data_IF_543103927031
#
_entry.id   IF_543103927031
#
_cell.length_a   1.000
_cell.length_b   1.000
_cell.length_c   1.000
_cell.angle_alpha   90.00
_cell.angle_beta   90.00
_cell.angle_gamma   90.00
#
_symmetry.space_group_name_H-M   'P 1'
#
loop_
_entity.id
_entity.type
_entity.pdbx_description
1 polymer ?
#
# COMPACT_ATOMS: atom_id res chain seq x y z
N UNK A 1 3.93 5.68 12.43
CA UNK A 1 4.90 5.78 11.99
C UNK A 1 4.91 5.50 10.61
N UNK A 2 5.87 6.16 10.24
CA UNK A 2 6.23 6.12 8.55
C UNK A 2 7.70 5.42 8.43
N UNK A 3 7.78 3.97 8.29
CA UNK A 3 9.08 3.35 8.03
C UNK A 3 9.49 3.29 6.26
N UNK A 4 10.84 3.62 6.50
CA UNK A 4 11.58 4.30 4.91
C UNK A 4 12.36 2.99 6.01
N UNK A 5 13.35 2.90 4.25
CA UNK A 5 14.36 1.90 4.22
C UNK A 5 15.75 2.62 2.90
N UNK A 6 16.84 2.57 3.13
CA UNK A 6 17.84 3.57 2.12
C UNK A 6 17.11 3.35 0.93
N UNK A 7 16.76 4.26 0.28
CA UNK A 7 16.40 4.05 -1.35
C UNK A 7 14.74 4.72 -1.27
N UNK A 8 14.01 4.46 -0.13
CA UNK A 8 12.39 4.98 -0.12
C UNK A 8 12.56 6.35 -0.17
N UNK A 9 11.44 7.18 -1.09
CA UNK A 9 11.47 8.35 -1.90
C UNK A 9 10.15 8.97 -1.43
N UNK A 10 9.23 7.85 -1.18
CA UNK A 10 7.51 8.62 -0.91
C UNK A 10 6.92 8.78 0.44
N UNK A 11 8.38 8.58 1.75
CA UNK A 11 7.98 8.83 3.07
C UNK A 11 7.60 10.27 3.56
N UNK A 12 8.25 11.48 2.46
CA UNK A 12 7.47 12.76 2.84
C UNK A 12 6.20 12.87 2.57
N UNK A 13 5.89 12.11 1.35
CA UNK A 13 4.74 12.46 0.54
C UNK A 13 3.32 11.28 1.20
N UNK A 14 3.80 10.42 2.22
CA UNK A 14 2.91 9.56 3.00
C UNK A 14 2.89 10.53 4.39
N UNK A 15 4.15 10.83 5.20
CA UNK A 15 3.82 11.53 6.22
C UNK A 15 2.60 12.89 6.13
N UNK A 16 2.67 13.47 4.67
CA UNK A 16 1.89 14.74 4.61
C UNK A 16 0.62 13.88 4.10
N UNK A 17 0.30 13.00 3.43
CA UNK A 17 -0.88 12.34 3.79
C UNK A 17 -1.77 12.11 4.77
N UNK A 18 -0.78 11.60 5.92
CA UNK A 18 -1.53 11.20 7.50
C UNK A 18 -1.57 12.37 8.07
N UNK A 19 -0.48 13.75 7.94
CA UNK A 19 -1.29 15.31 8.61
C UNK A 19 -2.59 15.38 7.93
N UNK A 20 -2.59 15.84 6.42
CA UNK A 20 -4.23 15.41 5.75
C UNK A 20 -5.01 14.77 6.65
N UNK A 21 -5.00 14.04 6.97
CA UNK A 21 -5.64 12.92 7.70
C UNK A 21 -6.01 13.08 9.22
N UNK A 22 -5.23 13.77 9.85
CA UNK A 22 -5.37 13.74 11.21
C UNK A 22 -4.33 13.46 12.30
N UNK A 23 -3.64 12.38 11.46
CA UNK A 23 -2.21 12.22 12.51
C UNK A 23 -1.07 13.13 12.43
N UNK A 24 -0.45 12.32 13.58
CA UNK A 24 1.02 13.05 13.78
C UNK A 24 1.85 12.06 13.67
N UNK A 25 2.58 12.10 12.00
CA UNK A 25 3.50 10.89 11.66
C UNK A 25 4.85 11.36 12.01
N UNK A 26 5.62 10.41 11.99
CA UNK A 26 6.99 9.61 12.53
C UNK A 26 7.74 9.45 11.34
N UNK A 27 8.91 9.55 10.66
CA UNK A 27 9.39 8.94 10.21
C UNK A 27 10.78 8.42 10.94
N UNK A 28 10.56 6.87 10.48
CA UNK A 28 11.44 6.39 11.08
C UNK A 28 12.26 5.61 10.32
N UNK A 29 13.53 4.99 10.44
CA UNK A 29 14.63 4.24 9.80
C UNK A 29 14.74 3.35 10.29
N UNK A 30 14.36 1.81 9.30
CA UNK A 30 14.52 0.73 9.34
C UNK A 30 15.92 0.37 10.32
N UNK A 31 17.10 0.82 10.16
CA UNK A 31 17.61 0.56 10.89
C UNK A 31 17.35 1.17 12.77
N UNK A 32 16.87 1.65 12.82
CA UNK A 32 16.30 2.55 14.29
C UNK A 32 15.39 1.58 14.30
N UNK A 33 14.92 0.99 13.93
CA UNK A 33 13.31 0.45 14.50
C UNK A 33 13.74 -0.91 14.69
N UNK A 34 14.90 -1.13 14.11
CA UNK A 34 15.18 -3.05 14.15
C UNK A 34 16.16 -2.91 15.61
N UNK A 35 16.81 -1.83 15.88
CA UNK A 35 17.57 -2.01 16.90
C UNK A 35 16.68 -1.48 17.81
N UNK A 36 15.63 -0.51 18.16
CA UNK A 36 15.17 -0.45 19.32
C UNK A 36 13.34 -0.55 19.37
N UNK A 37 12.89 -2.21 18.47
CA UNK A 37 11.56 -2.08 18.56
C UNK A 37 10.56 -1.82 19.77
N UNK A 38 10.65 -2.12 20.56
CA UNK A 38 9.88 -2.00 21.70
C UNK A 38 9.69 -0.86 22.33
N UNK A 39 10.32 0.25 22.38
CA UNK A 39 10.37 1.69 23.01
C UNK A 39 9.71 2.64 21.47
N UNK A 40 10.33 1.99 20.38
CA UNK A 40 9.57 3.21 19.20
C UNK A 40 8.00 2.74 18.39
N UNK A 41 8.14 1.48 18.85
CA UNK A 41 6.47 0.95 18.71
C UNK A 41 5.52 1.19 19.56
N UNK A 42 5.97 1.37 20.83
CA UNK A 42 5.04 1.83 21.94
C UNK A 42 3.54 2.24 21.79
N UNK A 43 3.88 4.06 21.22
CA UNK A 43 2.92 4.30 21.32
C UNK A 43 2.71 5.03 19.90
N UNK A 44 2.78 4.14 18.77
CA UNK A 44 2.64 3.99 17.55
C UNK A 44 1.02 3.31 17.49
N UNK A 45 0.32 3.66 17.36
CA UNK A 45 -1.63 3.23 16.25
C UNK A 45 -1.30 2.90 15.06
N UNK A 46 -0.18 3.64 14.06
CA UNK A 46 -0.13 3.09 12.80
C UNK A 46 1.03 2.90 12.19
N UNK A 47 0.78 2.22 11.61
CA UNK A 47 2.21 1.93 10.88
C UNK A 47 2.37 1.40 9.29
N UNK A 48 3.42 2.88 8.16
CA UNK A 48 2.90 2.96 7.02
C UNK A 48 4.60 2.29 6.40
N UNK A 49 4.67 1.29 5.06
CA UNK A 49 5.68 0.77 5.00
C UNK A 49 5.47 1.89 3.46
N UNK A 50 6.67 2.92 3.42
CA UNK A 50 6.43 3.59 2.54
C UNK A 50 7.20 3.12 0.97
N UNK A 51 6.92 3.61 -0.21
CA UNK A 51 7.02 3.71 -1.02
C UNK A 51 8.07 4.13 -1.75
N UNK A 52 8.68 3.74 -2.71
CA UNK A 52 10.32 4.05 -3.65
C UNK A 52 11.32 2.87 -3.99
N UNK A 53 12.45 2.95 -3.83
CA UNK A 53 13.48 2.22 -4.62
C UNK A 53 14.26 1.57 -3.06
N UNK A 54 13.83 0.73 -2.41
CA UNK A 54 15.02 0.61 -0.79
C UNK A 54 15.79 -0.73 -1.75
N UNK A 55 16.74 -0.02 -1.04
CA UNK A 55 18.46 -0.65 -1.75
C UNK A 55 18.74 -0.52 -3.29
N UNK A 56 17.97 0.12 -3.79
CA UNK A 56 18.30 0.69 -5.16
C UNK A 56 17.76 -0.72 -5.94
N UNK A 57 16.48 -1.72 -5.56
CA UNK A 57 16.49 -2.76 -5.86
C UNK A 57 17.26 -3.90 -6.18
N UNK A 58 18.58 -3.54 -5.30
CA UNK A 58 19.56 -4.45 -5.78
C UNK A 58 19.32 -6.10 -5.85
N UNK A 59 18.43 -6.80 -5.50
CA UNK A 59 18.11 -8.04 -5.60
C UNK A 59 16.42 -8.20 -6.02
N UNK A 60 16.12 -7.18 -6.67
CA UNK A 60 14.56 -7.24 -6.94
C UNK A 60 14.01 -5.97 -5.89
N UNK A 61 12.55 -5.74 -6.21
CA UNK A 61 11.98 -4.76 -5.42
C UNK A 61 11.58 -5.17 -4.25
N UNK A 62 12.20 -4.42 -2.77
CA UNK A 62 11.58 -4.53 -1.91
C UNK A 62 12.12 -5.84 -1.02
N UNK A 63 13.06 -6.65 -1.77
CA UNK A 63 13.48 -7.90 -1.10
C UNK A 63 14.35 -7.66 -0.23
N UNK A 64 15.43 -6.61 -0.19
CA UNK A 64 15.73 -6.41 0.89
C UNK A 64 15.87 -6.07 2.14
N UNK A 65 14.40 -5.37 1.65
CA UNK A 65 14.08 -4.56 2.63
C UNK A 65 12.88 -5.55 3.81
N UNK A 66 12.31 -6.72 2.74
CA UNK A 66 11.35 -7.86 2.89
C UNK A 66 12.60 -8.88 4.20
N UNK A 67 13.64 -9.67 3.53
CA UNK A 67 14.90 -10.18 4.18
C UNK A 67 15.13 -9.11 6.26
N UNK A 68 15.04 -8.23 6.09
CA UNK A 68 15.62 -7.23 6.99
C UNK A 68 14.09 -7.35 8.23
N UNK A 69 12.47 -7.70 7.17
CA UNK A 69 11.52 -7.18 7.82
C UNK A 69 11.42 -9.00 9.14
N UNK A 70 11.89 -9.95 7.71
CA UNK A 70 11.57 -11.08 8.07
C UNK A 70 12.44 -11.94 9.04
N UNK A 71 14.08 -11.15 9.25
CA UNK A 71 15.20 -12.27 10.15
C UNK A 71 15.09 -10.86 11.33
N UNK A 72 14.65 -9.69 11.41
CA UNK A 72 14.83 -8.85 12.44
C UNK A 72 13.63 -8.47 13.09
N UNK A 73 12.86 -8.72 12.77
CA UNK A 73 11.68 -7.83 12.94
C UNK A 73 10.17 -8.73 12.71
N UNK A 74 10.66 -10.02 12.55
CA UNK A 74 9.79 -11.53 12.64
C UNK A 74 8.72 -11.51 13.01
N UNK A 75 9.30 -11.50 14.79
CA UNK A 75 7.79 -11.48 15.71
C UNK A 75 7.08 -10.07 15.93
N UNK A 76 7.90 -9.04 15.67
CA UNK A 76 7.37 -7.83 15.79
C UNK A 76 6.56 -7.33 15.68
N UNK A 77 6.12 -7.51 13.83
CA UNK A 77 5.03 -7.14 13.00
C UNK A 77 4.08 -7.67 13.31
N UNK A 78 4.22 -8.89 13.66
CA UNK A 78 3.02 -9.86 13.54
C UNK A 78 2.18 -9.49 15.06
N UNK A 79 3.09 -9.74 16.22
CA UNK A 79 2.66 -8.74 16.98
C UNK A 79 1.94 -7.76 17.34
N UNK A 80 2.36 -6.50 16.16
CA UNK A 80 1.76 -5.39 16.72
C UNK A 80 0.57 -4.98 15.84
N UNK A 81 0.95 -6.51 14.68
CA UNK A 81 -0.57 -6.61 14.02
C UNK A 81 -2.23 -7.19 15.06
N UNK A 82 -1.46 -7.99 16.01
CA UNK A 82 -2.23 -8.99 16.79
C UNK A 82 -2.51 -7.83 18.32
N UNK A 83 -2.12 -6.37 18.41
CA UNK A 83 -2.94 -5.82 19.00
C UNK A 83 -3.99 -4.73 18.56
N UNK A 84 -4.31 -4.93 17.21
CA UNK A 84 -5.09 -3.91 16.51
C UNK A 84 -4.98 -3.08 15.77
N UNK A 85 -3.20 -2.70 15.28
CA UNK A 85 -3.36 -1.67 15.06
C UNK A 85 -2.41 -2.07 13.82
N UNK A 86 -3.19 -0.90 12.89
CA UNK A 86 -3.69 -1.32 11.34
C UNK A 86 -1.70 -1.35 10.57
N UNK A 87 -1.96 -1.82 9.71
CA UNK A 87 -0.54 -1.52 8.52
C UNK A 87 -0.95 -1.24 7.47
N UNK A 88 -0.11 -0.90 6.60
CA UNK A 88 -0.18 -0.26 5.26
C UNK A 88 1.38 0.06 4.25
N UNK A 89 1.26 -1.00 3.75
CA UNK A 89 2.47 -1.02 2.36
C UNK A 89 2.06 -0.24 1.15
N UNK A 90 2.72 0.80 0.63
CA UNK A 90 2.43 1.07 -0.48
C UNK A 90 3.41 0.94 -1.42
N UNK A 91 3.26 0.28 -2.53
CA UNK A 91 4.31 0.30 -3.57
C UNK A 91 5.15 -0.72 -3.15
N UNK A 92 6.65 -0.09 -2.94
CA UNK A 92 7.96 -0.93 -2.53
C UNK A 92 7.52 -1.61 -0.98
N UNK A 93 6.54 -0.70 -0.24
CA UNK A 93 5.74 -1.31 0.86
C UNK A 93 5.01 -2.43 0.48
N UNK A 94 4.64 -2.27 -0.11
CA UNK A 94 3.55 -3.69 -0.18
C UNK A 94 4.21 -4.92 -1.26
N UNK A 95 5.72 -4.92 -1.62
CA UNK A 95 6.47 -5.79 -1.79
C UNK A 95 6.85 -6.26 -1.20
N UNK A 96 7.76 -5.54 0.14
CA UNK A 96 7.95 -6.09 1.65
C UNK A 96 6.91 -6.49 2.08
N UNK A 97 5.88 -6.51 2.32
CA UNK A 97 4.57 -7.02 2.63
C UNK A 97 4.55 -7.81 2.27
N UNK A 98 4.61 -8.73 1.19
CA UNK A 98 4.28 -10.04 0.71
C UNK A 98 5.20 -10.39 0.59
N UNK A 99 6.69 -10.04 0.40
CA UNK A 99 7.97 -10.83 0.81
C UNK A 99 8.43 -11.09 2.05
N UNK A 100 7.54 -10.80 2.86
CA UNK A 100 7.64 -11.05 4.63
C UNK A 100 6.39 -11.89 5.04
N UNK A 101 5.60 -12.00 3.85
CA UNK A 101 4.48 -13.34 4.37
C UNK A 101 3.03 -12.49 5.29
N UNK A 102 2.94 -11.39 5.40
CA UNK A 102 2.35 -10.46 6.09
C UNK A 102 1.10 -9.77 5.37
N UNK A 103 1.06 -10.64 3.75
CA UNK A 103 0.07 -10.39 2.98
C UNK A 103 -0.14 -11.38 1.88
N UNK A 104 -0.97 -12.16 1.46
CA UNK A 104 -0.72 -13.23 0.33
C UNK A 104 -0.21 -12.61 -0.70
N UNK A 105 -0.19 -13.93 -1.70
CA UNK A 105 0.58 -13.65 -2.77
C UNK A 105 1.83 -13.36 -2.83
N UNK A 106 2.18 -12.79 -4.02
CA UNK A 106 3.78 -12.04 -4.65
C UNK A 106 3.42 -11.37 -5.50
N UNK A 107 4.56 -10.02 -5.65
CA UNK A 107 4.50 -9.22 -6.86
C UNK A 107 5.97 -9.73 -7.69
N UNK A 108 5.82 -9.73 -8.93
CA UNK A 108 7.05 -9.14 -10.00
C UNK A 108 6.90 -8.66 -11.01
N UNK A 109 7.91 -8.94 -11.94
CA UNK A 109 7.72 -8.00 -13.15
C UNK A 109 6.51 -7.63 -14.12
N UNK A 110 6.26 -6.43 -14.31
CA UNK A 110 5.06 -5.80 -14.94
C UNK A 110 4.97 -7.02 -16.24
N UNK A 111 3.70 -7.03 -16.49
CA UNK A 111 3.68 -8.44 -18.01
C UNK A 111 4.22 -7.58 -19.37
N UNK A 112 4.39 -6.38 -19.37
CA UNK A 112 5.14 -5.84 -20.41
C UNK A 112 6.89 -5.53 -20.31
N UNK A 113 7.13 -6.04 -19.43
CA UNK A 113 8.99 -6.04 -19.36
C UNK A 113 9.07 -4.38 -18.55
N UNK A 114 8.52 -3.92 -18.69
CA UNK A 114 8.51 -2.05 -18.91
C UNK A 114 8.29 -1.67 -17.71
N UNK A 115 9.09 -0.56 -17.26
CA UNK A 115 8.33 0.65 -16.33
C UNK A 115 7.11 1.24 -16.45
N UNK A 116 5.65 1.04 -15.05
CA UNK A 116 4.72 1.41 -15.54
C UNK A 116 4.71 3.09 -14.63
N UNK A 117 4.61 4.36 -15.19
CA UNK A 117 4.16 5.42 -14.53
C UNK A 117 3.17 6.33 -15.42
N UNK A 118 1.78 5.90 -14.85
CA UNK A 118 0.52 6.75 -15.27
C UNK A 118 -0.26 6.77 -14.44
N UNK A 119 -1.42 7.80 -14.76
CA UNK A 119 -2.23 7.54 -14.04
C UNK A 119 -3.74 6.45 -13.90
N UNK A 120 -4.12 6.09 -13.28
CA UNK A 120 -5.22 5.02 -13.06
C UNK A 120 -5.93 4.78 -12.27
N UNK A 121 -7.41 4.17 -12.31
CA UNK A 121 -8.39 4.48 -11.60
C UNK A 121 -8.42 3.20 -10.32
N UNK A 122 -9.30 2.94 -9.32
CA UNK A 122 -8.71 1.55 -8.54
C UNK A 122 -10.73 1.89 -8.07
N UNK A 123 -11.41 0.89 -8.46
CA UNK A 123 -12.36 0.39 -7.47
C UNK A 123 -12.59 -0.30 -6.47
N UNK A 124 -13.56 0.20 -5.88
CA UNK A 124 -13.31 -0.52 -4.45
C UNK A 124 -14.63 -1.61 -3.89
N UNK A 125 -14.13 -2.72 -4.15
CA UNK A 125 -14.58 -3.85 -4.17
C UNK A 125 -15.47 -4.17 -2.50
N UNK A 126 -16.09 -4.82 -1.72
CA UNK A 126 -16.73 -5.04 -0.94
C UNK A 126 -15.34 -6.40 -0.23
N UNK A 127 -14.92 -5.63 0.85
CA UNK A 127 -13.16 -6.16 1.66
C UNK A 127 -13.56 -6.55 2.81
N UNK A 128 -12.86 -7.32 4.00
CA UNK A 128 -12.45 -6.62 5.26
C UNK A 128 -11.67 -5.72 5.56
N UNK A 129 -11.03 -4.93 4.92
CA UNK A 129 -10.08 -4.23 5.02
C UNK A 129 -10.62 -2.96 5.54
N UNK A 130 -10.22 -2.54 6.71
CA UNK A 130 -10.44 -1.02 7.54
C UNK A 130 -10.10 0.04 6.70
N UNK A 131 -9.14 -0.36 5.81
CA UNK A 131 -8.56 0.85 4.64
C UNK A 131 -9.46 1.46 4.09
N UNK A 132 -10.12 0.38 3.04
CA UNK A 132 -10.94 0.58 2.22
C UNK A 132 -12.64 0.69 2.42
N UNK A 133 -13.11 0.76 3.38
CA UNK A 133 -14.32 0.33 3.88
C UNK A 133 -15.07 2.12 3.34
N UNK A 134 -16.45 1.67 2.72
CA UNK A 134 -16.92 3.21 2.35
C UNK A 134 -16.49 4.13 1.93
N UNK A 135 -15.28 3.66 1.23
CA UNK A 135 -14.19 4.19 0.02
C UNK A 135 -15.28 4.37 -1.71
N UNK A 136 -15.06 5.63 -1.77
CA UNK A 136 -15.35 6.40 -3.21
C UNK A 136 -13.87 5.76 -4.02
N UNK A 137 -14.77 5.19 -5.56
CA UNK A 137 -12.88 5.24 -6.27
C UNK A 137 -11.93 5.90 -6.44
N UNK A 138 -10.92 5.54 -6.23
CA UNK A 138 -9.50 6.38 -5.92
C UNK A 138 -8.82 6.26 -7.43
N UNK A 139 -8.38 7.54 -7.93
CA UNK A 139 -7.74 7.78 -9.07
C UNK A 139 -6.46 8.25 -8.41
N UNK A 140 -5.07 8.07 -8.94
CA UNK A 140 -4.12 8.13 -8.76
C UNK A 140 -2.71 7.64 -9.26
N UNK A 141 -1.60 8.07 -9.35
CA UNK A 141 -0.31 7.19 -9.94
C UNK A 141 0.07 5.99 -9.79
N UNK A 142 0.41 5.29 -10.72
CA UNK A 142 1.56 3.99 -10.55
C UNK A 142 2.63 4.68 -10.87
N UNK A 143 4.13 3.59 -10.21
CA UNK A 143 5.17 4.05 -10.57
C UNK A 143 6.21 2.72 -10.00
N UNK A 144 6.03 1.67 -10.97
CA UNK A 144 6.70 0.01 -10.88
C UNK A 144 7.37 -0.31 -11.85
N UNK A 145 8.07 -0.89 -11.85
CA UNK A 145 8.74 -2.15 -12.43
C UNK A 145 8.05 -3.49 -11.97
N UNK A 146 8.30 -3.79 -11.01
CA UNK A 146 7.34 -5.17 -10.49
C UNK A 146 6.40 -4.79 -9.55
N UNK A 147 5.69 -4.28 -10.40
CA UNK A 147 3.99 -4.28 -9.67
C UNK A 147 3.21 -5.36 -9.71
N UNK A 148 3.06 -6.34 -10.80
CA UNK A 148 2.39 -7.56 -11.29
C UNK A 148 1.89 -8.68 -10.22
N UNK A 149 0.87 -8.79 -9.56
CA UNK A 149 0.68 -9.24 -8.54
C UNK A 149 0.06 -10.38 -9.02
N UNK A 150 0.59 -11.65 -8.20
CA UNK A 150 -0.47 -13.42 -8.28
C UNK A 150 -0.56 -13.90 -7.64
N UNK A 151 -1.17 -14.70 -7.46
CA UNK A 151 -1.95 -15.74 -6.32
C UNK A 151 -2.35 -16.97 -7.21
N UNK A 152 -2.18 -18.07 -6.79
CA UNK A 152 -2.88 -19.00 -7.45
C UNK A 152 -4.27 -19.00 -7.12
N UNK A 153 -5.14 -18.84 -6.11
CA UNK A 153 -6.36 -18.78 -6.16
C UNK A 153 -7.14 -17.59 -5.84
N UNK A 154 -7.39 -16.92 -6.25
CA UNK A 154 -8.34 -15.26 -7.10
C UNK A 154 -9.34 -15.89 -6.19
N UNK A 155 -10.16 -16.88 -6.21
CA UNK A 155 -11.46 -16.92 -6.06
C UNK A 155 -11.31 -17.15 -4.69
N UNK A 156 -10.47 -17.83 -3.74
CA UNK A 156 -10.39 -18.20 -2.67
C UNK A 156 -10.27 -16.57 -1.92
N UNK A 157 -8.88 -15.40 -2.70
CA UNK A 157 -9.04 -14.20 -1.98
C UNK A 157 -10.33 -13.56 -1.73
N UNK A 158 -10.92 -13.66 -2.60
CA UNK A 158 -12.54 -13.08 -3.27
C UNK A 158 -13.34 -13.53 -2.22
N UNK A 159 -13.65 -14.37 -2.32
CA UNK A 159 -14.67 -15.36 -0.84
C UNK A 159 -14.16 -15.21 0.11
N UNK A 160 -12.50 -14.80 0.82
CA UNK A 160 -12.31 -14.15 2.19
C UNK A 160 -12.56 -12.91 2.10
N UNK A 161 -12.85 -12.29 1.13
CA UNK A 161 -13.17 -10.62 1.27
C UNK A 161 -11.56 -9.67 1.67
N UNK A 162 -10.28 -10.48 0.83
CA UNK A 162 -9.18 -9.93 0.89
C UNK A 162 -8.70 -8.93 -0.69
N UNK A 163 -9.54 -9.25 -1.41
CA UNK A 163 -9.39 -8.24 -3.04
C UNK A 163 -9.88 -6.68 -2.15
N UNK A 164 -8.98 -5.94 -1.93
CA UNK A 164 -9.42 -4.34 -1.55
C UNK A 164 -9.55 -3.53 -2.30
N UNK A 165 -8.69 -3.46 -3.45
CA UNK A 165 -8.88 -2.62 -4.59
C UNK A 165 -8.25 -3.54 -5.46
N UNK A 166 -8.70 -3.01 -6.80
CA UNK A 166 -8.87 -3.71 -8.35
C UNK A 166 -8.66 -2.21 -8.92
N UNK A 167 -7.90 -2.24 -10.11
CA UNK A 167 -7.62 -1.58 -11.59
C UNK A 167 -8.68 -1.95 -12.09
N UNK A 168 -9.33 -0.22 -12.90
CA UNK A 168 -10.31 -0.18 -13.95
C UNK A 168 -10.21 0.82 -14.62
N UNK A 169 -11.37 0.93 -15.70
CA UNK A 169 -11.57 1.87 -16.64
C UNK A 169 -12.78 2.39 -16.62
N UNK A 170 -13.04 3.57 -16.93
CA UNK A 170 -14.17 4.24 -16.73
C UNK A 170 -15.14 3.73 -15.50
N UNK A 171 -14.74 2.78 -14.78
CA UNK A 171 -15.28 2.52 -13.64
C UNK A 171 -15.90 0.82 -13.74
N UNK A 172 -15.52 0.53 -15.21
CA UNK A 172 -15.45 -1.14 -15.19
C UNK A 172 -14.25 -2.18 -15.17
N UNK A 173 -14.41 -3.00 -13.96
CA UNK A 173 -13.17 -3.94 -13.67
C UNK A 173 -13.28 -4.98 -14.84
N UNK A 174 -12.11 -5.02 -15.79
CA UNK A 174 -13.10 -6.13 -17.69
C UNK A 174 -12.35 -7.36 -16.74
N UNK A 175 -11.40 -7.69 -15.90
CA UNK A 175 -11.01 -9.14 -15.88
C UNK A 175 -10.21 -9.47 -17.26
N UNK A 176 -10.35 -8.71 -18.07
CA UNK A 176 -9.07 -8.96 -19.39
C UNK A 176 -7.71 -8.24 -19.34
N UNK A 177 -7.44 -7.49 -18.26
CA UNK A 177 -6.37 -6.30 -18.65
C UNK A 177 -6.51 -5.33 -18.59
N UNK A 178 -7.77 -4.89 -19.34
CA UNK A 178 -7.85 -3.67 -19.71
C UNK A 178 -7.92 -2.48 -18.45
N UNK A 179 -6.86 -1.41 -18.76
CA UNK A 179 -6.48 -0.28 -17.45
C UNK A 179 -6.08 -1.01 -16.14
N UNK A 180 -5.06 -2.41 -16.39
CA UNK A 180 -4.56 -3.24 -15.38
C UNK A 180 -2.67 -2.31 -16.03
N UNK A 181 -2.42 -2.01 -15.60
CA UNK A 181 -1.12 -1.43 -15.55
C UNK A 181 0.22 -2.80 -15.93
N UNK A 182 -0.28 -3.48 -15.42
CA UNK A 182 1.39 -4.25 -14.86
C UNK A 182 1.02 -5.87 -15.41
N UNK A 183 -0.71 -6.10 -15.33
CA UNK A 183 -0.86 -7.51 -15.81
C UNK A 183 -1.11 -8.16 -14.17
N UNK A 184 -2.07 -8.03 -13.26
CA UNK A 184 -2.14 -7.97 -12.40
C UNK A 184 -3.09 -9.00 -12.15
N UNK A 185 -3.01 -10.15 -11.58
CA UNK A 185 -4.38 -11.12 -12.05
C UNK A 185 -5.55 -10.93 -11.85
N UNK A 186 -6.99 -10.79 -11.95
CA UNK A 186 -7.77 -10.68 -11.60
C UNK A 186 -8.30 -8.71 -11.89
N UNK A 187 -7.11 -8.10 -12.23
CA UNK A 187 -7.14 -6.87 -12.14
C UNK A 187 -6.65 -6.20 -10.34
N UNK A 188 -6.54 -7.23 -9.68
CA UNK A 188 -6.18 -6.43 -8.39
C UNK A 188 -4.54 -6.29 -8.10
N UNK A 189 -5.10 -4.09 -7.54
CA UNK A 189 -4.19 -3.25 -7.52
C UNK A 189 -3.92 -3.40 -6.13
N UNK A 190 -4.29 -4.25 -4.96
CA UNK A 190 -4.27 -3.95 -3.12
C UNK A 190 -5.13 -5.15 -2.70
N UNK A 191 -4.36 -5.84 -2.28
CA UNK A 191 -5.45 -6.62 -1.23
C UNK A 191 -4.72 -6.52 0.11
N UNK A 192 -5.52 -7.18 1.26
CA UNK A 192 -5.51 -6.89 2.48
C UNK A 192 -5.23 -8.29 3.21
N UNK A 193 -4.71 -8.57 4.36
CA UNK A 193 -4.47 -9.85 5.32
C UNK A 193 -6.15 -10.41 6.07
N UNK A 194 -6.12 -11.48 6.70
CA UNK A 194 -7.38 -11.98 6.90
C UNK A 194 -7.91 -11.03 8.04
N UNK A 195 -7.32 -10.41 8.97
CA UNK A 195 -8.30 -9.17 9.78
C UNK A 195 -8.47 -8.27 9.03
N UNK A 196 -8.40 -7.90 8.30
CA UNK A 196 -8.64 -6.31 7.59
C UNK A 196 -7.84 -5.12 7.96
N UNK A 197 -6.95 -5.49 8.97
CA UNK A 197 -5.63 -4.65 9.26
C UNK A 197 -4.70 -4.21 8.50
N UNK A 198 -4.02 -5.49 7.85
CA UNK A 198 -2.94 -5.17 6.60
C UNK A 198 -3.30 -4.90 5.45
N UNK A 199 -3.12 -3.78 5.04
CA UNK A 199 -3.22 -3.52 3.17
C UNK A 199 -1.85 -3.06 2.83
N UNK A 200 -2.13 -4.41 1.43
CA UNK A 200 -0.77 -3.55 0.59
C UNK A 200 -1.58 -3.35 -0.92
N UNK A 201 -1.37 -2.06 -1.22
CA UNK A 201 -1.45 -1.53 -2.63
C UNK A 201 -0.17 -0.73 -3.21
N UNK A 202 0.06 -1.41 -5.28
CA UNK A 202 0.96 -0.88 -5.72
C UNK A 202 0.20 0.90 -5.71
N UNK A 203 -0.49 1.48 -6.40
CA UNK A 203 -0.80 2.40 -6.84
C UNK A 203 -0.38 3.14 -5.04
N UNK A 204 0.03 4.95 -5.73
CA UNK A 204 0.24 5.87 -4.89
C UNK A 204 -0.74 6.69 -4.53
N UNK A 205 -1.72 6.24 -3.85
CA UNK A 205 -2.63 7.27 -3.15
C UNK A 205 -2.28 8.72 -2.27
N UNK A 206 -0.88 8.48 -1.86
CA UNK A 206 -0.55 9.55 -1.16
C UNK A 206 0.21 10.66 -2.10
N UNK A 207 -0.42 10.61 -3.42
CA UNK A 207 0.56 11.35 -4.91
C UNK A 207 -0.85 11.91 -5.41
N UNK A 208 -2.52 12.16 -4.60
CA UNK A 208 -3.48 12.07 -5.26
C UNK A 208 -4.68 12.61 -3.36
N UNK A 209 -4.17 13.22 -2.86
CA UNK A 209 -4.37 13.40 -1.60
C UNK A 209 -4.67 15.32 -1.71
N UNK A 210 -4.26 16.00 -2.54
CA UNK A 210 -4.90 17.07 -3.14
C UNK A 210 -5.24 17.09 -4.46
N UNK A 211 -6.34 18.15 -4.44
CA UNK A 211 -6.89 18.04 -6.18
C UNK A 211 -5.45 18.68 -6.94
N UNK A 212 -4.58 19.49 -6.89
CA UNK A 212 -3.46 20.49 -7.22
C UNK A 212 -2.73 19.37 -7.94
N UNK A 213 -2.50 18.09 -7.24
CA UNK A 213 -1.49 16.92 -7.76
C UNK A 213 -2.17 16.40 -8.90
N UNK A 214 -3.62 16.35 -9.22
CA UNK A 214 -4.11 15.57 -10.57
C UNK A 214 -3.00 16.61 -11.99
N UNK A 215 -3.24 15.73 -12.96
CA UNK A 215 -1.96 16.56 -14.20
C UNK A 215 -3.06 17.07 -15.14
N UNK A 216 -4.63 17.10 -14.39
CA UNK A 216 -5.73 18.02 -15.42
C UNK A 216 -6.49 18.90 -14.39
N UNK A 217 -6.10 19.09 -12.93
CA UNK A 217 -6.59 19.98 -11.78
C UNK A 217 -6.89 21.31 -12.29
N UNK A 218 -6.35 22.13 -13.22
CA UNK A 218 -6.65 23.23 -14.12
C UNK A 218 -7.72 23.33 -14.42
N UNK A 219 -8.61 21.98 -15.44
CA UNK A 219 -9.64 21.74 -15.74
C UNK A 219 -11.01 21.10 -14.94
N UNK A 220 -10.82 21.51 -13.64
CA UNK A 220 -12.04 21.15 -12.68
C UNK A 220 -12.08 20.08 -12.53
N UNK A 221 -10.65 18.81 -12.17
CA UNK A 221 -11.06 17.96 -11.92
C UNK A 221 -11.22 17.73 -10.24
N UNK A 222 -11.93 16.74 -9.48
CA UNK A 222 -12.13 16.50 -8.18
C UNK A 222 -10.83 16.65 -7.55
N UNK A 223 -11.55 16.58 -5.72
CA UNK A 223 -10.28 16.41 -5.04
C UNK A 223 -9.78 15.53 -5.24
N UNK A 224 -8.56 15.11 -4.04
CA UNK A 224 -7.48 14.28 -4.03
C UNK A 224 -8.61 13.23 -3.38
N UNK A 225 -8.74 12.20 -4.27
CA UNK A 225 -9.37 11.13 -4.07
C UNK A 225 -8.86 9.94 -2.85
N UNK A 226 -7.30 10.00 -2.74
CA UNK A 226 -6.18 9.46 -2.06
C UNK A 226 -6.79 9.86 -1.17
N UNK A 227 -6.72 10.36 -0.46
CA UNK A 227 -7.11 11.01 1.32
C UNK A 227 -8.21 10.19 1.74
N UNK A 228 -9.40 9.93 1.50
CA UNK A 228 -10.09 8.56 1.95
C UNK A 228 -9.16 7.57 2.65
N UNK A 229 -8.62 6.92 1.65
CA UNK A 229 -7.71 5.72 2.56
C UNK A 229 -7.17 6.38 3.74
N UNK A 230 -5.96 6.86 3.86
CA UNK A 230 -5.43 7.62 5.25
C UNK A 230 -6.79 8.08 5.87
N UNK A 231 -7.39 8.51 5.90
CA UNK A 231 -8.67 8.79 7.01
C UNK A 231 -9.33 7.94 7.91
N UNK A 232 -9.40 6.54 6.85
CA UNK A 232 -9.87 5.76 6.94
C UNK A 232 -9.18 4.38 8.20
N UNK A 233 -7.77 4.73 8.38
CA UNK A 233 -6.86 4.07 8.70
C UNK A 233 -6.58 4.83 10.09
N UNK A 234 -6.75 6.21 9.97
CA UNK A 234 -6.86 6.91 11.11
C UNK A 234 -7.78 7.00 12.15
N UNK A 235 -9.17 7.15 11.68
CA UNK A 235 -10.45 7.06 12.11
C UNK A 235 -10.29 5.40 13.26
N UNK A 236 -10.03 4.40 12.34
CA UNK A 236 -9.89 3.54 13.07
C UNK A 236 -8.71 3.33 14.54
N UNK A 237 -7.78 3.78 14.22
CA UNK A 237 -6.72 3.88 14.93
C UNK A 237 -7.56 5.04 16.50
N UNK A 238 -7.86 5.79 16.01
CA UNK A 238 -8.71 7.17 17.07
C UNK A 238 -10.22 5.88 18.11
N UNK A 239 -10.20 4.86 17.47
CA UNK A 239 -11.35 4.10 17.64
C UNK A 239 -11.04 3.12 18.75
N UNK A 240 -9.58 2.66 19.05
CA UNK A 240 -8.88 1.27 19.36
C UNK A 240 -8.51 1.86 21.21
#
# INVERSE_FOLDING_TARGET
MVLAAPGTNRDRDVSYALQLAGADPQITLLEELVENPAPLLRDIQILVLAGGFSYADALGAGRMWSLAVTDRLGDVLPRFIALGRPVIGICNGFQVLTGAGLLPGALGHNASGHFQCEWIRMEVPASKSIWTRDLEPIECPVAHGEGRYVHPDVAALEANGQVALRYSVNGEVSGNGNGNPNGSVGDIAGVCDETGLVLGLMPHPENHVIGRQHPRHARGTAAGSGLGLFRRGVRYAEGM
#
